data_IF_740349885952
#
_entry.id   IF_740349885952
#
_cell.length_a   1.000
_cell.length_b   1.000
_cell.length_c   1.000
_cell.angle_alpha   90.00
_cell.angle_beta   90.00
_cell.angle_gamma   90.00
#
_symmetry.space_group_name_H-M   'P 1'
#
loop_
_entity.id
_entity.type
_entity.pdbx_description
1 polymer ?
#
# COMPACT_ATOMS: atom_id res chain seq x y z
N UNK A 1 -40.11 12.52 -19.35
CA UNK A 1 -38.90 12.64 -19.28
C UNK A 1 -37.83 13.76 -18.66
N UNK A 2 -37.33 13.84 -17.75
CA UNK A 2 -36.99 15.18 -17.44
C UNK A 2 -35.12 14.79 -17.81
N UNK A 3 -35.35 16.08 -18.93
CA UNK A 3 -34.33 16.53 -19.64
C UNK A 3 -32.91 17.19 -19.03
N UNK A 4 -32.37 16.85 -18.21
CA UNK A 4 -31.49 17.70 -17.44
C UNK A 4 -30.30 18.21 -18.29
N UNK A 5 -30.25 19.66 -18.43
CA UNK A 5 -29.27 20.23 -19.77
C UNK A 5 -28.30 20.33 -18.45
N UNK A 6 -27.16 19.57 -18.25
CA UNK A 6 -25.77 20.38 -18.04
C UNK A 6 -25.32 21.32 -18.89
N UNK A 7 -25.21 22.07 -18.14
CA UNK A 7 -24.85 23.68 -19.45
C UNK A 7 -22.90 23.21 -18.88
N UNK A 8 -21.93 22.88 -19.76
CA UNK A 8 -20.63 22.86 -19.78
C UNK A 8 -20.26 23.80 -18.74
N UNK A 9 -19.65 24.04 -17.77
CA UNK A 9 -19.12 24.78 -17.01
C UNK A 9 -18.29 25.65 -17.64
N UNK A 10 -18.37 26.82 -17.69
CA UNK A 10 -16.85 27.73 -18.72
C UNK A 10 -16.04 28.15 -17.65
N UNK A 11 -15.12 27.73 -18.00
CA UNK A 11 -13.27 27.31 -17.29
C UNK A 11 -12.90 26.07 -16.39
N UNK A 12 -13.50 25.02 -16.64
CA UNK A 12 -13.21 23.89 -16.09
C UNK A 12 -11.87 23.39 -17.44
N UNK A 13 -11.06 23.16 -16.20
CA UNK A 13 -9.93 22.52 -17.02
C UNK A 13 -9.79 20.62 -17.90
N UNK A 14 -9.49 21.58 -19.09
CA UNK A 14 -9.74 20.52 -20.21
C UNK A 14 -8.59 18.92 -20.21
N UNK A 15 -8.72 17.89 -20.44
CA UNK A 15 -7.63 17.08 -20.56
C UNK A 15 -7.69 16.57 -21.74
N UNK A 16 -6.45 17.63 -22.36
CA UNK A 16 -6.24 17.01 -24.14
C UNK A 16 -5.67 15.84 -24.39
N UNK A 17 -4.78 15.24 -23.88
CA UNK A 17 -4.03 14.19 -23.57
C UNK A 17 -4.36 13.46 -22.34
N UNK A 18 -4.34 12.14 -22.38
CA UNK A 18 -3.80 11.49 -21.70
C UNK A 18 -3.52 9.89 -22.07
N UNK A 19 -2.23 9.39 -22.09
CA UNK A 19 -2.01 7.66 -22.76
C UNK A 19 -1.09 7.20 -22.01
N UNK A 20 -0.93 6.35 -22.19
CA UNK A 20 0.44 5.25 -21.83
C UNK A 20 0.50 4.36 -22.66
N UNK A 21 1.99 4.14 -22.53
CA UNK A 21 2.63 3.52 -23.61
C UNK A 21 4.03 2.75 -23.16
N UNK A 22 4.16 1.77 -23.37
CA UNK A 22 3.10 0.37 -24.23
C UNK A 22 2.18 0.44 -22.97
N UNK A 23 0.98 0.17 -23.46
CA UNK A 23 -0.53 -0.18 -22.67
C UNK A 23 -0.60 -1.85 -22.07
N UNK A 24 0.47 -3.15 -22.97
CA UNK A 24 0.49 -4.05 -22.68
C UNK A 24 2.02 -3.87 -22.06
N UNK A 25 2.22 -4.69 -21.03
CA UNK A 25 4.01 -4.93 -20.17
C UNK A 25 4.04 -6.36 -19.63
N UNK A 26 4.99 -6.94 -19.76
CA UNK A 26 5.56 -7.96 -19.28
C UNK A 26 5.89 -7.73 -17.90
N UNK A 27 6.17 -8.70 -16.88
CA UNK A 27 6.69 -8.90 -15.50
C UNK A 27 7.65 -7.70 -15.46
N UNK A 28 7.75 -6.96 -14.65
CA UNK A 28 9.01 -5.81 -14.27
C UNK A 28 9.48 -5.24 -15.67
N UNK A 29 8.28 -4.59 -16.74
CA UNK A 29 8.60 -4.12 -17.60
C UNK A 29 7.62 -2.17 -17.18
N UNK A 30 7.93 -0.96 -17.64
CA UNK A 30 7.48 -0.20 -17.08
C UNK A 30 6.92 0.36 -18.34
N UNK A 31 6.03 1.39 -18.20
CA UNK A 31 4.95 2.47 -18.79
C UNK A 31 5.38 3.67 -19.06
N UNK A 32 5.29 4.67 -19.84
CA UNK A 32 5.05 5.94 -19.90
C UNK A 32 3.80 6.19 -19.75
N UNK A 33 3.35 7.12 -18.42
CA UNK A 33 2.07 7.78 -18.68
C UNK A 33 2.55 9.49 -19.24
N UNK A 34 1.80 9.95 -19.96
CA UNK A 34 2.01 11.07 -21.05
C UNK A 34 0.72 12.12 -20.78
N UNK A 35 0.72 13.40 -20.72
CA UNK A 35 -0.31 13.64 -20.42
C UNK A 35 -0.25 15.50 -20.88
N UNK A 36 -1.55 15.98 -21.26
CA UNK A 36 -1.20 17.50 -21.23
C UNK A 36 -3.08 17.87 -21.21
N UNK A 37 -3.03 18.79 -20.47
CA UNK A 37 -4.38 19.64 -19.66
C UNK A 37 -4.09 21.09 -19.78
N UNK A 38 -5.26 21.39 -20.52
CA UNK A 38 -5.51 23.38 -20.77
C UNK A 38 -6.03 23.39 -20.24
N UNK A 39 -6.84 24.55 -20.16
CA UNK A 39 -7.42 25.73 -19.60
C UNK A 39 -7.19 26.28 -17.83
N UNK A 40 -7.95 26.94 -17.02
CA UNK A 40 -7.64 26.82 -16.10
C UNK A 40 -7.52 25.82 -14.65
N UNK A 41 -6.45 25.51 -14.57
CA UNK A 41 -5.96 24.24 -13.79
C UNK A 41 -5.02 24.96 -12.04
N UNK A 42 -5.98 24.30 -11.31
CA UNK A 42 -5.19 24.60 -9.62
C UNK A 42 -3.94 23.00 -9.37
N UNK A 43 -4.70 22.01 -9.91
CA UNK A 43 -4.10 21.03 -9.44
C UNK A 43 -3.91 19.70 -10.86
N UNK A 44 -3.04 18.79 -10.84
CA UNK A 44 -3.30 17.59 -11.74
C UNK A 44 -3.29 16.61 -10.62
N UNK A 45 -3.78 15.43 -10.52
CA UNK A 45 -3.26 14.40 -9.90
C UNK A 45 -3.38 13.36 -10.94
N UNK A 46 -2.27 12.39 -11.14
CA UNK A 46 -1.88 11.03 -11.78
C UNK A 46 -1.85 10.40 -10.69
N UNK A 47 -3.42 9.51 -10.63
CA UNK A 47 -3.65 7.90 -9.75
C UNK A 47 -3.33 6.94 -10.79
N UNK A 48 -3.06 5.25 -9.80
CA UNK A 48 -3.32 4.10 -10.30
C UNK A 48 -4.23 3.24 -9.53
N UNK A 49 -4.87 2.61 -10.10
CA UNK A 49 -5.92 2.14 -9.15
C UNK A 49 -6.50 2.73 -7.88
N UNK A 50 -7.08 4.21 -8.15
CA UNK A 50 -7.55 5.07 -7.67
C UNK A 50 -6.69 5.34 -6.20
N UNK A 51 -5.51 5.34 -6.61
CA UNK A 51 -4.25 5.68 -5.58
C UNK A 51 -3.97 7.07 -5.93
N UNK A 52 -3.18 8.12 -5.78
CA UNK A 52 -2.70 9.44 -6.51
C UNK A 52 -1.20 8.38 -6.66
N UNK A 53 -0.48 8.66 -7.85
CA UNK A 53 1.33 8.10 -7.74
C UNK A 53 1.51 9.73 -7.96
N UNK A 54 0.87 10.89 -8.11
CA UNK A 54 1.30 11.91 -8.57
C UNK A 54 0.62 12.78 -8.03
N UNK A 55 0.48 13.76 -6.98
CA UNK A 55 -0.21 14.98 -6.46
C UNK A 55 0.63 15.90 -6.74
N UNK A 56 0.21 17.13 -7.59
CA UNK A 56 0.42 18.21 -8.32
C UNK A 56 1.38 17.62 -9.45
N UNK A 57 0.93 16.82 -10.60
CA UNK A 57 1.52 16.73 -11.53
C UNK A 57 1.51 18.30 -12.67
N UNK A 58 2.62 18.33 -13.52
CA UNK A 58 2.90 19.62 -14.00
C UNK A 58 1.35 19.39 -15.42
N UNK A 59 1.08 20.57 -15.71
CA UNK A 59 -0.09 20.65 -16.39
C UNK A 59 0.45 19.78 -18.26
N UNK A 60 1.33 20.08 -18.38
CA UNK A 60 2.07 19.01 -19.31
C UNK A 60 2.95 18.30 -18.73
N UNK A 61 3.36 16.78 -19.14
CA UNK A 61 4.01 16.02 -18.09
C UNK A 61 3.71 14.82 -18.71
N UNK A 62 5.07 13.72 -18.28
CA UNK A 62 5.15 12.58 -18.51
C UNK A 62 5.90 11.84 -17.19
N UNK A 63 5.32 9.94 -16.75
CA UNK A 63 5.84 9.53 -15.50
C UNK A 63 6.01 8.56 -16.29
N UNK A 64 7.44 7.83 -15.84
CA UNK A 64 8.04 6.43 -16.17
C UNK A 64 6.68 5.92 -14.70
N UNK A 65 6.54 4.59 -15.18
CA UNK A 65 5.63 3.72 -13.58
C UNK A 65 6.04 1.98 -14.41
N UNK A 66 6.55 1.87 -13.35
CA UNK A 66 7.33 -0.23 -13.29
C UNK A 66 6.24 -0.94 -12.48
N UNK A 67 4.76 -1.47 -12.71
CA UNK A 67 3.74 -1.61 -11.79
C UNK A 67 4.39 -3.00 -11.53
N UNK A 68 4.40 -3.54 -10.32
CA UNK A 68 4.79 -4.96 -9.58
C UNK A 68 3.98 -5.98 -9.79
N UNK A 69 3.07 -5.83 -10.52
CA UNK A 69 2.00 -7.13 -10.25
C UNK A 69 1.33 -7.37 -11.92
N UNK A 70 0.85 -8.31 -11.76
CA UNK A 70 0.17 -8.63 -13.42
C UNK A 70 -1.17 -8.48 -13.36
N UNK A 71 -2.06 -8.66 -14.12
CA UNK A 71 -3.41 -8.24 -14.56
C UNK A 71 -3.33 -6.38 -14.86
N UNK A 72 -4.62 -6.28 -15.02
CA UNK A 72 -5.22 -4.95 -15.12
C UNK A 72 -5.22 -3.83 -14.34
N UNK A 73 -4.58 -2.62 -14.59
CA UNK A 73 -4.79 -1.55 -13.83
C UNK A 73 -5.41 -0.79 -14.48
N UNK A 74 -5.61 0.78 -13.69
CA UNK A 74 -5.85 1.62 -14.43
C UNK A 74 -5.80 2.68 -14.01
N UNK A 75 -5.00 3.79 -14.96
CA UNK A 75 -4.64 4.54 -14.44
C UNK A 75 -6.03 5.99 -14.55
N UNK A 76 -5.75 7.08 -13.64
CA UNK A 76 -6.68 7.87 -13.60
C UNK A 76 -6.14 9.32 -13.92
N UNK A 77 -6.17 10.39 -14.44
CA UNK A 77 -5.69 11.87 -14.41
C UNK A 77 -6.54 12.86 -13.85
N UNK A 78 -6.41 13.15 -13.09
CA UNK A 78 -7.33 14.41 -12.49
C UNK A 78 -6.71 15.81 -12.85
N UNK A 79 -7.82 16.40 -13.28
CA UNK A 79 -6.93 17.92 -13.19
C UNK A 79 -8.89 18.91 -12.82
N UNK A 80 -8.22 19.32 -11.55
CA UNK A 80 -8.74 20.18 -10.75
C UNK A 80 -8.73 21.98 -10.91
N UNK A 81 -9.73 23.01 -11.37
CA UNK A 81 -9.57 23.95 -11.76
C UNK A 81 -10.65 24.43 -10.95
N UNK A 82 -10.75 26.18 -10.58
CA UNK A 82 -12.17 27.00 -10.18
C UNK A 82 -13.42 26.89 -11.11
N UNK A 83 -13.34 26.21 -12.23
CA UNK A 83 -14.57 25.80 -13.14
C UNK A 83 -14.80 24.24 -13.02
N UNK A 84 -14.35 23.68 -12.05
CA UNK A 84 -14.54 22.52 -12.21
C UNK A 84 -13.39 21.41 -12.04
N UNK A 85 -13.88 20.23 -12.08
CA UNK A 85 -12.77 18.82 -11.93
C UNK A 85 -13.43 18.30 -13.53
N UNK A 86 -11.71 17.82 -14.33
CA UNK A 86 -12.08 16.67 -15.19
C UNK A 86 -11.03 15.41 -15.02
N UNK A 87 -11.75 14.31 -15.47
CA UNK A 87 -11.02 12.92 -15.76
C UNK A 87 -10.88 12.69 -16.79
N UNK A 88 -9.89 11.76 -16.72
CA UNK A 88 -9.43 10.88 -17.98
C UNK A 88 -8.94 9.47 -17.73
N UNK A 89 -9.11 8.55 -17.89
CA UNK A 89 -9.03 6.81 -17.42
C UNK A 89 -8.29 6.15 -18.52
N UNK A 90 -7.15 5.78 -18.36
CA UNK A 90 -6.22 4.63 -19.27
C UNK A 90 -6.11 3.25 -18.11
N UNK A 91 -5.99 2.30 -19.21
CA UNK A 91 -5.77 0.92 -19.08
C UNK A 91 -4.27 0.53 -19.27
N UNK A 92 -3.34 -0.11 -18.28
CA UNK A 92 -2.69 -0.66 -18.82
C UNK A 92 -2.55 -2.35 -18.02
N UNK A 93 -2.05 -3.71 -18.84
CA UNK A 93 -2.13 -4.74 -18.56
C UNK A 93 -0.94 -5.46 -18.64
N UNK A 94 -0.70 -6.24 -17.29
CA UNK A 94 0.51 -6.69 -16.90
C UNK A 94 0.86 -8.32 -17.22
N UNK A 95 1.38 -8.88 -17.98
CA UNK A 95 1.28 -10.17 -18.10
C UNK A 95 2.57 -11.20 -17.56
N UNK A 96 2.11 -11.99 -16.98
CA UNK A 96 3.10 -12.87 -16.11
C UNK A 96 3.32 -13.67 -17.31
N UNK A 97 4.71 -14.31 -16.61
CA UNK A 97 5.27 -15.51 -18.02
C UNK A 97 4.38 -16.67 -18.07
N UNK A 98 4.48 -16.64 -19.08
CA UNK A 98 3.49 -18.63 -19.33
C UNK A 98 3.87 -19.29 -18.65
N UNK A 99 3.48 -20.10 -17.54
CA UNK A 99 4.10 -21.48 -17.59
C UNK A 99 4.60 -22.51 -18.14
N UNK A 100 6.02 -22.51 -18.29
CA UNK A 100 6.54 -23.40 -19.58
C UNK A 100 5.82 -24.88 -19.10
N UNK A 101 5.54 -25.74 -19.98
CA UNK A 101 5.07 -26.87 -20.09
C UNK A 101 5.99 -27.90 -19.50
N UNK A 102 6.30 -27.82 -18.30
CA UNK A 102 7.12 -28.83 -18.14
C UNK A 102 7.01 -30.79 -18.36
N UNK A 103 6.73 -31.44 -18.65
CA UNK A 103 6.36 -33.17 -18.80
C UNK A 103 5.90 -33.09 -17.24
N UNK A 104 4.60 -33.19 -17.02
CA UNK A 104 4.06 -34.36 -15.22
C UNK A 104 4.63 -35.25 -15.41
N UNK A 105 5.42 -35.69 -14.77
CA UNK A 105 5.46 -37.53 -14.64
C UNK A 105 4.27 -38.00 -14.18
N UNK A 106 4.08 -39.60 -14.71
CA UNK A 106 2.61 -40.80 -14.76
C UNK A 106 2.34 -40.39 -13.50
N UNK A 107 1.33 -40.67 -13.21
CA UNK A 107 1.27 -41.06 -11.90
C UNK A 107 1.02 -42.44 -11.17
N UNK A 108 1.36 -42.86 -10.52
CA UNK A 108 2.02 -43.34 -9.51
C UNK A 108 0.47 -43.88 -8.79
N UNK A 109 -0.35 -45.27 -8.69
CA UNK A 109 -1.13 -45.87 -8.37
C UNK A 109 -1.23 -46.00 -6.92
N UNK A 110 -1.32 -45.11 -6.33
CA UNK A 110 -1.45 -45.48 -4.71
C UNK A 110 -2.91 -45.50 -4.55
N UNK A 111 -3.74 -46.52 -4.23
CA UNK A 111 -5.23 -46.32 -3.54
C UNK A 111 -5.23 -45.40 -2.42
N UNK A 112 -6.14 -44.36 -2.82
CA UNK A 112 -6.78 -43.39 -2.36
C UNK A 112 -7.69 -43.83 -0.61
N UNK A 113 -7.61 -43.52 0.46
CA UNK A 113 -8.21 -44.05 1.86
C UNK A 113 -9.32 -43.81 1.21
N UNK A 114 -10.53 -44.42 2.10
CA UNK A 114 -11.97 -44.39 1.75
C UNK A 114 -12.28 -42.96 1.88
N UNK A 115 -13.70 -42.08 1.36
CA UNK A 115 -13.89 -41.13 1.86
C UNK A 115 -14.65 -41.18 3.41
N UNK A 116 -14.15 -40.52 4.05
CA UNK A 116 -14.80 -39.95 5.75
C UNK A 116 -16.31 -39.85 5.43
N UNK A 117 -17.37 -39.92 5.70
CA UNK A 117 -18.63 -39.10 6.04
C UNK A 117 -18.40 -37.93 7.52
N UNK A 118 -18.12 -36.58 6.28
CA UNK A 118 -18.62 -35.58 7.26
C UNK A 118 -19.47 -34.85 6.91
N UNK A 119 -20.39 -34.63 8.11
CA UNK A 119 -21.60 -34.07 7.48
C UNK A 119 -21.80 -32.98 6.63
N UNK A 120 -22.09 -32.26 5.36
CA UNK A 120 -22.40 -31.30 4.78
C UNK A 120 -23.08 -29.94 5.97
N UNK A 121 -22.29 -28.81 5.89
CA UNK A 121 -22.76 -28.14 6.53
C UNK A 121 -24.62 -27.42 5.94
N UNK A 122 -25.72 -27.32 6.31
CA UNK A 122 -26.75 -26.83 5.65
C UNK A 122 -26.28 -25.46 4.59
N UNK A 123 -27.15 -25.42 3.75
CA UNK A 123 -27.05 -24.12 2.82
C UNK A 123 -27.28 -22.72 3.52
N UNK A 124 -26.56 -21.62 3.05
CA UNK A 124 -27.17 -20.28 4.05
C UNK A 124 -28.65 -19.86 3.70
N UNK A 125 -28.85 -19.88 3.99
CA UNK A 125 -30.41 -19.29 4.60
C UNK A 125 -30.40 -17.47 3.71
N UNK A 126 -31.43 -17.45 2.77
CA UNK A 126 -31.73 -16.01 2.44
C UNK A 126 -32.24 -15.50 3.66
N UNK A 127 -31.81 -14.68 4.42
CA UNK A 127 -32.14 -13.96 5.47
C UNK A 127 -31.62 -12.55 4.84
N UNK A 128 -33.01 -11.32 4.72
CA UNK A 128 -32.49 -10.28 4.37
C UNK A 128 -31.81 -9.54 4.91
N UNK A 129 -30.51 -8.78 4.06
CA UNK A 129 -29.93 -8.01 5.27
C UNK A 129 -30.38 -6.56 5.48
N UNK A 130 -30.39 -6.59 6.93
CA UNK A 130 -31.04 -5.07 7.29
C UNK A 130 -30.06 -4.27 6.63
N UNK A 131 -30.63 -3.10 6.86
CA UNK A 131 -30.24 -1.58 6.03
C UNK A 131 -29.38 -1.65 6.91
N UNK A 132 -28.54 -0.93 6.69
CA UNK A 132 -26.89 -0.63 7.60
C UNK A 132 -27.41 0.11 8.79
N UNK A 133 -27.23 -0.53 9.93
CA UNK A 133 -26.98 0.25 10.98
C UNK A 133 -26.32 1.12 11.21
N UNK A 134 -26.23 2.98 11.36
CA UNK A 134 -25.03 3.40 11.61
C UNK A 134 -24.63 3.15 13.28
N UNK A 135 -23.94 2.02 12.69
CA UNK A 135 -22.53 1.42 13.84
C UNK A 135 -21.70 2.71 14.44
N UNK A 136 -21.74 3.40 15.26
CA UNK A 136 -20.53 4.49 15.43
C UNK A 136 -19.17 4.47 15.47
N UNK A 137 -18.75 4.79 14.06
CA UNK A 137 -17.33 4.42 13.62
C UNK A 137 -15.77 4.70 14.92
N UNK A 138 -15.81 3.58 15.08
CA UNK A 138 -14.54 3.31 16.73
C UNK A 138 -13.85 4.48 16.07
N UNK A 139 -13.22 5.04 17.09
CA UNK A 139 -12.00 5.88 17.10
C UNK A 139 -11.01 5.21 16.38
N UNK A 140 -10.25 6.09 15.41
CA UNK A 140 -9.14 5.59 15.15
C UNK A 140 -8.11 5.11 15.73
N UNK A 141 -7.87 3.80 16.05
CA UNK A 141 -6.56 3.25 17.12
C UNK A 141 -5.51 4.24 16.72
N UNK A 142 -4.75 4.08 18.09
CA UNK A 142 -3.76 5.38 18.24
C UNK A 142 -2.54 4.21 18.03
N UNK A 143 -1.43 5.23 17.61
CA UNK A 143 0.15 4.28 17.26
C UNK A 143 0.76 3.86 18.81
N UNK A 144 -0.21 4.83 19.61
CA UNK A 144 0.76 4.79 21.14
C UNK A 144 0.79 3.08 21.82
N UNK A 145 1.57 2.79 22.20
CA UNK A 145 1.99 1.23 22.74
C UNK A 145 3.66 0.94 22.41
N UNK A 146 3.62 -0.41 22.66
CA UNK A 146 4.85 -1.10 22.58
C UNK A 146 4.35 -2.09 21.73
N UNK A 147 5.16 -1.97 20.85
CA UNK A 147 5.51 -3.16 19.83
C UNK A 147 6.34 -4.40 19.25
N UNK A 148 6.31 -5.33 18.84
CA UNK A 148 7.37 -6.32 18.60
C UNK A 148 7.17 -5.97 17.05
N UNK A 149 8.23 -6.64 16.13
CA UNK A 149 8.52 -6.37 14.28
C UNK A 149 8.46 -7.78 14.72
N UNK A 150 7.77 -8.41 13.34
CA UNK A 150 7.47 -9.43 12.75
C UNK A 150 7.82 -9.68 11.84
N UNK A 151 7.86 -8.30 10.83
CA UNK A 151 8.11 -8.09 9.61
C UNK A 151 8.82 -7.08 8.83
N UNK A 152 9.81 -6.56 7.81
CA UNK A 152 10.49 -5.93 7.00
C UNK A 152 9.93 -6.52 5.74
N UNK A 153 9.39 -5.28 4.73
CA UNK A 153 9.33 -5.89 3.11
C UNK A 153 8.88 -7.00 3.31
N UNK A 154 7.70 -7.63 3.83
CA UNK A 154 7.10 -9.34 3.64
C UNK A 154 8.66 -10.34 4.46
N UNK A 155 9.73 -10.17 4.61
CA UNK A 155 10.76 -10.92 5.26
C UNK A 155 10.79 -10.51 6.75
N UNK A 156 10.48 -12.07 7.21
CA UNK A 156 10.82 -12.18 8.74
C UNK A 156 11.89 -12.03 9.37
N UNK A 157 11.67 -11.46 10.66
CA UNK A 157 12.83 -11.08 11.34
C UNK A 157 13.60 -12.15 12.03
N UNK A 158 15.00 -12.20 12.12
CA UNK A 158 15.79 -13.71 12.92
C UNK A 158 15.02 -14.08 14.12
N UNK A 159 15.31 -15.21 14.28
CA UNK A 159 14.52 -15.80 15.77
C UNK A 159 15.24 -15.79 16.60
N UNK A 160 14.81 -15.65 17.87
CA UNK A 160 15.42 -15.15 19.12
C UNK A 160 16.02 -13.34 19.50
N UNK A 161 15.66 -12.78 18.51
CA UNK A 161 16.49 -10.85 18.28
C UNK A 161 14.67 -10.76 18.72
N UNK A 162 14.53 -10.22 19.14
CA UNK A 162 13.29 -9.00 19.68
C UNK A 162 13.48 -7.66 18.98
N UNK A 163 12.98 -7.29 18.13
CA UNK A 163 13.18 -5.92 17.73
C UNK A 163 12.08 -5.36 17.89
N UNK A 164 12.13 -4.04 18.87
CA UNK A 164 11.24 -3.58 19.68
C UNK A 164 10.72 -2.16 18.94
N UNK A 165 9.62 -1.43 19.04
CA UNK A 165 9.26 -0.18 18.68
C UNK A 165 8.03 0.77 19.87
N UNK A 166 8.15 1.32 20.84
CA UNK A 166 7.56 1.97 21.68
C UNK A 166 7.30 3.67 21.52
N UNK A 167 6.34 3.72 21.02
CA UNK A 167 5.78 4.87 20.71
C UNK A 167 5.18 5.70 21.71
N UNK A 168 5.38 6.22 22.69
CA UNK A 168 4.85 7.23 24.04
C UNK A 168 5.08 8.82 23.38
N UNK A 169 3.55 9.37 23.44
CA UNK A 169 3.68 11.02 23.74
C UNK A 169 5.12 11.89 22.48
N UNK A 170 4.78 11.04 21.34
CA UNK A 170 5.71 11.82 20.31
C UNK A 170 7.10 11.30 20.28
N UNK A 171 7.76 10.28 21.35
CA UNK A 171 8.69 9.75 21.69
C UNK A 171 8.63 8.55 20.80
N UNK A 172 9.65 7.86 20.18
CA UNK A 172 10.25 6.48 19.64
C UNK A 172 11.41 6.10 20.31
N UNK A 173 11.43 4.72 20.80
CA UNK A 173 12.20 4.46 21.69
C UNK A 173 12.23 2.73 21.05
N UNK A 174 13.43 1.74 21.56
CA UNK A 174 13.04 0.17 21.10
C UNK A 174 14.96 -0.29 21.32
N UNK A 175 14.61 -1.91 21.17
CA UNK A 175 15.67 -2.43 20.77
C UNK A 175 15.51 -2.71 19.15
N UNK A 176 16.54 -2.48 18.81
CA UNK A 176 16.68 -2.55 17.24
C UNK A 176 17.95 -4.19 16.78
N UNK A 177 17.75 -5.28 17.60
CA UNK A 177 18.63 -6.48 17.94
C UNK A 177 19.39 -6.31 18.17
N UNK A 178 20.35 -5.72 18.30
CA UNK A 178 22.01 -5.48 18.78
C UNK A 178 21.80 -3.99 19.79
N UNK A 179 21.42 -3.00 19.05
CA UNK A 179 21.50 -1.95 19.65
C UNK A 179 20.64 -1.40 20.58
N UNK A 180 20.51 -0.47 21.52
CA UNK A 180 19.37 0.22 21.88
C UNK A 180 19.23 1.38 21.11
N UNK A 181 17.74 1.76 20.52
CA UNK A 181 17.57 3.38 19.59
C UNK A 181 16.71 4.71 20.19
N UNK A 182 16.74 5.42 20.01
CA UNK A 182 15.93 6.45 20.35
C UNK A 182 15.61 7.08 18.74
N UNK A 183 14.43 8.14 19.03
CA UNK A 183 13.85 8.97 17.70
C UNK A 183 12.67 9.78 18.11
N UNK A 184 12.17 10.53 17.12
CA UNK A 184 10.85 11.00 17.35
C UNK A 184 10.34 10.58 16.46
N UNK A 185 8.61 11.02 17.16
CA UNK A 185 7.80 10.88 15.74
C UNK A 185 6.67 12.03 15.77
N UNK A 186 5.70 12.16 14.49
CA UNK A 186 4.72 13.25 14.71
C UNK A 186 3.45 12.63 13.94
N UNK A 187 2.04 12.29 14.58
CA UNK A 187 0.79 12.14 14.07
C UNK A 187 0.49 13.33 13.68
N UNK A 188 -0.40 13.20 12.20
CA UNK A 188 -0.99 13.61 11.35
C UNK A 188 -2.11 13.23 11.00
N UNK A 189 -3.62 13.94 10.66
CA UNK A 189 -4.75 13.33 10.47
C UNK A 189 -5.11 11.89 10.60
N UNK A 190 -4.70 11.70 11.78
CA UNK A 190 -4.88 10.17 12.31
C UNK A 190 -4.26 8.90 11.77
N UNK A 191 -3.70 9.21 10.75
CA UNK A 191 -2.80 7.88 9.99
C UNK A 191 -1.21 8.48 9.57
N UNK A 192 -1.50 9.68 9.60
CA UNK A 192 0.13 10.39 8.87
C UNK A 192 1.17 10.24 9.74
N UNK A 193 2.20 9.33 9.36
CA UNK A 193 3.60 9.47 10.81
C UNK A 193 4.57 10.08 9.76
N UNK A 194 5.65 11.31 10.90
CA UNK A 194 6.32 11.59 10.49
C UNK A 194 7.64 10.69 11.03
N UNK A 195 8.43 10.04 11.25
CA UNK A 195 9.40 9.73 11.71
C UNK A 195 10.96 10.27 11.78
N UNK A 196 11.14 11.13 12.83
CA UNK A 196 12.86 11.49 12.20
C UNK A 196 13.99 9.97 12.40
N UNK A 197 15.57 11.04 11.80
CA UNK A 197 16.48 10.03 12.15
C UNK A 197 16.87 9.16 13.40
N UNK A 198 16.84 7.97 13.34
CA UNK A 198 17.40 7.29 14.37
C UNK A 198 18.29 7.57 14.71
N UNK A 199 18.51 7.20 16.46
CA UNK A 199 19.80 7.36 16.97
C UNK A 199 20.23 6.35 17.93
N UNK A 200 21.18 5.13 17.88
CA UNK A 200 21.73 4.40 18.29
C UNK A 200 22.51 4.32 19.16
N UNK A 201 22.73 3.12 20.29
CA UNK A 201 24.30 2.96 20.95
C UNK A 201 25.06 2.11 19.54
N UNK A 202 26.17 2.56 19.86
CA UNK A 202 27.28 1.15 18.66
C UNK A 202 28.00 0.13 19.35
N UNK A 203 27.53 -0.79 19.63
CA UNK A 203 27.75 -1.92 20.28
C UNK A 203 27.84 -3.30 19.21
N UNK A 204 29.00 -4.25 19.07
CA UNK A 204 29.05 -4.93 17.87
C UNK A 204 28.89 -6.22 18.80
N UNK A 205 27.77 -6.55 17.66
CA UNK A 205 27.09 -8.18 17.51
C UNK A 205 27.36 -8.80 16.43
N UNK A 206 26.99 -9.92 16.29
CA UNK A 206 26.96 -11.31 14.87
C UNK A 206 26.82 -10.39 13.71
N UNK A 207 27.45 -10.24 12.92
CA UNK A 207 26.35 -9.68 11.33
C UNK A 207 25.29 -9.70 10.91
N UNK A 208 24.80 -11.00 10.78
CA UNK A 208 23.14 -10.93 10.87
C UNK A 208 22.29 -10.25 11.69
N UNK A 209 22.58 -9.81 12.97
CA UNK A 209 21.77 -9.16 13.48
C UNK A 209 21.72 -7.85 13.29
N UNK A 210 23.55 -7.09 13.12
CA UNK A 210 23.66 -6.26 12.54
C UNK A 210 23.21 -5.60 11.31
N UNK A 211 23.10 -6.02 10.49
CA UNK A 211 22.81 -5.91 9.24
C UNK A 211 20.50 -5.87 9.35
N UNK A 212 20.59 -6.79 9.78
CA UNK A 212 19.01 -6.44 10.22
C UNK A 212 18.09 -5.14 11.26
N UNK A 213 19.21 -4.76 12.02
CA UNK A 213 19.39 -3.34 12.86
C UNK A 213 19.42 -2.07 11.68
N UNK A 214 20.41 -2.47 10.69
CA UNK A 214 20.45 -1.60 10.21
C UNK A 214 19.74 -1.16 9.20
N UNK A 215 19.10 -2.43 8.52
CA UNK A 215 17.55 -2.40 7.62
C UNK A 215 16.69 -1.76 8.57
N UNK A 216 16.30 -2.40 9.66
CA UNK A 216 15.59 -1.38 10.46
C UNK A 216 15.22 -0.43 10.43
N UNK A 217 16.57 0.48 11.02
CA UNK A 217 16.92 1.82 11.02
C UNK A 217 16.42 2.87 9.75
N UNK A 218 16.92 2.13 8.72
CA UNK A 218 16.70 2.65 7.20
C UNK A 218 15.46 2.93 6.99
N UNK A 219 14.70 1.85 7.23
CA UNK A 219 13.15 1.97 6.91
C UNK A 219 12.15 2.89 8.03
N UNK A 220 12.57 2.94 9.28
CA UNK A 220 11.80 4.03 10.13
C UNK A 220 11.89 5.29 9.35
N UNK A 221 12.73 5.90 9.44
CA UNK A 221 12.30 7.36 8.41
C UNK A 221 11.35 7.28 7.21
N UNK A 222 11.29 5.98 6.54
CA UNK A 222 10.77 6.24 5.23
C UNK A 222 9.10 6.12 5.49
N UNK A 223 8.78 5.48 6.41
CA UNK A 223 7.29 4.81 6.96
C UNK A 223 6.09 6.53 7.56
N UNK A 224 5.52 6.61 6.22
CA UNK A 224 4.52 8.10 6.28
C UNK A 224 3.47 7.85 6.82
N UNK A 225 3.25 6.41 7.07
CA UNK A 225 1.64 6.00 7.37
C UNK A 225 1.77 4.73 8.00
N UNK A 226 0.28 5.05 9.34
CA UNK A 226 0.16 3.43 10.41
C UNK A 226 -0.77 3.33 10.20
N UNK A 227 -1.46 1.96 10.39
CA UNK A 227 -2.50 1.40 10.69
C UNK A 227 -2.36 0.62 12.03
N UNK A 228 -2.56 1.09 13.19
CA UNK A 228 -3.23 -0.14 14.73
C UNK A 228 -4.32 -0.34 14.60
N UNK A 229 -4.44 -1.77 15.13
CA UNK A 229 -5.18 -2.52 16.03
C UNK A 229 -4.99 -2.63 17.51
N UNK A 230 -5.56 -3.10 18.53
CA UNK A 230 -5.63 -3.74 19.28
C UNK A 230 -4.38 -4.42 19.63
N UNK A 231 -3.88 -5.46 18.13
CA UNK A 231 -3.23 -6.51 18.51
C UNK A 231 -2.22 -6.18 17.40
N UNK A 232 -2.17 -5.31 16.57
CA UNK A 232 -0.99 -5.04 15.62
C UNK A 232 -1.31 -3.50 15.22
N UNK A 233 0.34 -3.33 14.51
CA UNK A 233 0.56 -1.99 13.67
C UNK A 233 1.56 -2.40 12.48
N UNK A 234 0.71 -1.74 11.57
CA UNK A 234 1.64 -1.74 10.21
C UNK A 234 1.70 -0.41 9.89
N UNK A 235 3.46 0.14 9.54
CA UNK A 235 3.74 1.28 8.99
C UNK A 235 4.28 1.07 7.82
N UNK A 236 3.59 1.93 6.81
CA UNK A 236 3.95 2.02 5.37
C UNK A 236 4.60 2.93 4.90
N UNK A 237 5.33 3.05 4.09
CA UNK A 237 6.02 4.37 3.28
C UNK A 237 4.64 5.40 2.34
N UNK A 238 4.76 6.12 1.78
CA UNK A 238 3.67 7.25 0.77
C UNK A 238 3.36 5.89 0.42
N UNK A 239 4.39 5.07 -0.43
CA UNK A 239 3.69 4.12 -1.85
C UNK A 239 3.28 3.25 -1.12
N UNK A 240 3.09 2.37 0.10
CA UNK A 240 3.05 1.32 0.33
C UNK A 240 3.98 0.15 0.06
N UNK A 241 4.91 0.69 -1.18
CA UNK A 241 5.49 -0.57 -0.71
C UNK A 241 6.73 -1.18 -0.01
N UNK A 242 6.92 -0.43 0.95
CA UNK A 242 8.16 -0.40 2.33
C UNK A 242 6.83 -0.77 3.66
N UNK A 243 7.12 -1.71 4.21
CA UNK A 243 6.17 -2.22 4.76
C UNK A 243 6.86 -2.76 6.16
N UNK A 244 6.43 -2.17 7.62
CA UNK A 244 6.76 -2.57 8.56
C UNK A 244 5.87 -3.67 9.55
N UNK A 245 5.22 -4.89 9.82
CA UNK A 245 3.94 -5.31 10.78
C UNK A 245 5.10 -5.52 12.13
N UNK A 246 3.94 -5.10 12.93
CA UNK A 246 4.08 -5.46 14.46
C UNK A 246 3.43 -6.07 14.82
N UNK A 247 3.39 -6.65 15.82
CA UNK A 247 2.42 -7.15 16.59
C UNK A 247 2.45 -6.66 18.44
N UNK A 248 1.37 -6.50 18.98
CA UNK A 248 1.74 -5.68 20.34
C UNK A 248 2.74 -6.51 21.10
N UNK A 249 3.45 -5.79 22.01
CA UNK A 249 4.64 -6.30 23.03
C UNK A 249 3.06 -6.95 24.35
N UNK A 250 3.09 -7.95 24.80
CA UNK A 250 2.73 -8.55 25.70
C UNK A 250 3.79 -8.46 26.94
#
# INVERSE_FOLDING_TARGET
>A
SITIYVTPVANAPQIVRFSLDPSTLQVSQCLVAQWNVQGSVTTVQLLRNNASIWDGAPIQGSLQDCPPGTGQMTYTLVATGPGGTSQAVQYATVTGASPTNTPVPPPTNTPAPPPTNTPVPPPPTNTPVPPPTDTPVPPPASIEGSWILQQMNGNGVLQGINVTANFVSGQLNGNGGCNTYNSTYQVADGFRLLINPVSSTQVACDQAIMDQENAYFALLPQMTRFQATTESLTLTDTNGTVSMMFSTAR
#
